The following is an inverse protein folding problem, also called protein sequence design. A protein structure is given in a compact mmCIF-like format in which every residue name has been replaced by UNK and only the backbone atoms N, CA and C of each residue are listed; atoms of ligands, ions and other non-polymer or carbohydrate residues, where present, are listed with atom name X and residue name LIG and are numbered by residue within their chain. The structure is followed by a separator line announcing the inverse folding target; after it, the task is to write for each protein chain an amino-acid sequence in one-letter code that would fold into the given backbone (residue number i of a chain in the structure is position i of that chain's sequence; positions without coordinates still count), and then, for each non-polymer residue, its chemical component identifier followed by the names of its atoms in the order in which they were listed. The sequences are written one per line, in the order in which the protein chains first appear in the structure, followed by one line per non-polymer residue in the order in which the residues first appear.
data_IF_727882566183
#
_entry.id   IF_727882566183
#
_cell.length_a   1.000
_cell.length_b   1.000
_cell.length_c   1.000
_cell.angle_alpha   90.00
_cell.angle_beta   90.00
_cell.angle_gamma   90.00
#
_symmetry.space_group_name_H-M   'P 1'
#
loop_
_entity.id
_entity.type
_entity.pdbx_description
1 polymer ?
#
# COMPACT_ATOMS: atom_id res chain seq x y z
N UNK A 1 2.81 -7.92 12.98
CA UNK A 1 1.96 -7.59 13.45
C UNK A 1 0.85 -8.70 13.80
N UNK A 2 -0.11 -8.36 15.08
CA UNK A 2 -1.03 -9.51 15.24
C UNK A 2 -2.06 -8.39 15.53
N UNK A 3 -3.49 -8.74 14.37
CA UNK A 3 -4.34 -7.69 14.65
C UNK A 3 -6.06 -9.21 15.27
N UNK A 4 -6.51 -8.93 15.96
CA UNK A 4 -7.97 -9.47 16.40
C UNK A 4 -9.00 -8.44 16.12
N UNK A 5 -9.93 -9.18 15.04
CA UNK A 5 -11.34 -8.61 14.86
C UNK A 5 -11.94 -9.22 15.02
N UNK A 6 -13.55 -8.81 15.22
CA UNK A 6 -14.70 -9.72 15.44
C UNK A 6 -15.37 -8.92 13.81
N UNK A 7 -15.95 -9.91 13.49
CA UNK A 7 -16.70 -9.72 11.59
C UNK A 7 -17.86 -10.54 12.10
N UNK A 8 -18.57 -9.74 12.32
CA UNK A 8 -20.13 -10.35 12.68
C UNK A 8 -19.98 -11.33 13.97
N UNK A 9 -20.35 -12.64 13.65
CA UNK A 9 -20.06 -13.46 15.25
C UNK A 9 -18.45 -14.36 15.47
N UNK A 10 -17.96 -14.23 14.70
CA UNK A 10 -16.49 -15.13 14.53
C UNK A 10 -15.19 -13.86 14.87
N UNK A 11 -14.35 -14.59 15.49
CA UNK A 11 -13.06 -13.85 15.71
C UNK A 11 -11.89 -14.21 14.92
N UNK A 12 -11.39 -12.96 14.31
CA UNK A 12 -10.56 -13.63 13.34
C UNK A 12 -9.03 -13.38 13.60
N UNK A 13 -7.78 -13.71 13.82
CA UNK A 13 -6.48 -13.79 13.78
C UNK A 13 -6.16 -13.23 12.86
N UNK A 14 -5.54 -12.14 12.47
CA UNK A 14 -4.59 -11.98 11.41
C UNK A 14 -3.17 -11.15 11.35
N UNK A 15 -2.57 -12.29 11.26
CA UNK A 15 -1.04 -11.68 11.26
C UNK A 15 0.19 -11.44 10.07
N UNK A 16 0.88 -10.36 10.02
CA UNK A 16 1.72 -10.13 9.13
C UNK A 16 2.26 -8.93 9.06
N UNK A 17 2.47 -8.20 8.01
CA UNK A 17 2.64 -6.66 7.75
C UNK A 17 1.33 -5.54 7.84
N UNK A 18 1.67 -5.04 8.62
CA UNK A 18 0.17 -3.59 8.28
C UNK A 18 -0.66 -3.70 7.17
N UNK A 19 -0.23 -3.39 6.21
CA UNK A 19 -0.83 -3.53 4.46
C UNK A 19 -1.43 -4.74 4.50
N UNK A 20 -0.47 -5.86 4.84
CA UNK A 20 -1.59 -7.67 4.36
C UNK A 20 -2.69 -7.66 5.11
N UNK A 21 -2.53 -7.16 6.85
CA UNK A 21 -3.36 -7.85 7.81
C UNK A 21 -4.30 -6.90 7.87
N UNK A 22 -4.23 -5.20 6.64
CA UNK A 22 -5.81 -4.62 6.38
C UNK A 22 -6.02 -4.96 5.27
N UNK A 23 -5.24 -5.41 4.38
CA UNK A 23 -5.43 -6.13 2.76
C UNK A 23 -6.49 -7.16 3.39
N UNK A 24 -6.40 -8.09 3.72
CA UNK A 24 -7.11 -9.22 4.75
C UNK A 24 -8.51 -9.10 5.47
N UNK A 25 -8.53 -8.22 6.48
CA UNK A 25 -9.85 -7.15 7.04
C UNK A 25 -10.42 -7.02 5.96
N UNK A 26 -10.28 -6.25 4.72
CA UNK A 26 -11.00 -6.08 3.34
C UNK A 26 -11.89 -6.61 3.03
N UNK A 27 -10.58 -7.88 2.42
CA UNK A 27 -11.29 -8.71 1.78
C UNK A 27 -12.20 -9.45 2.60
N UNK A 28 -12.05 -10.23 4.34
CA UNK A 28 -13.20 -10.57 4.79
C UNK A 28 -13.94 -9.78 5.26
N UNK A 29 -14.18 -8.25 5.27
CA UNK A 29 -14.98 -7.86 5.58
C UNK A 29 -16.21 -7.90 4.57
N UNK A 30 -15.62 -7.59 3.25
CA UNK A 30 -16.64 -7.60 1.80
C UNK A 30 -17.39 -9.11 1.84
N UNK A 31 -16.56 -10.01 2.35
CA UNK A 31 -16.98 -11.62 1.98
C UNK A 31 -18.39 -11.51 3.02
N UNK A 32 -18.08 -11.02 4.46
CA UNK A 32 -18.64 -11.37 5.65
C UNK A 32 -19.78 -10.46 5.32
N UNK A 33 -19.90 -9.15 4.96
CA UNK A 33 -20.91 -7.96 5.31
C UNK A 33 -21.85 -7.71 6.33
N UNK A 34 -20.69 -8.10 7.48
CA UNK A 34 -20.82 -7.76 9.17
C UNK A 34 -20.45 -6.46 9.25
N UNK A 35 -20.88 -5.75 10.87
CA UNK A 35 -19.90 -4.85 11.72
C UNK A 35 -18.76 -5.90 12.14
N UNK A 36 -17.52 -4.82 11.96
CA UNK A 36 -16.24 -5.28 12.13
C UNK A 36 -16.07 -4.41 13.54
N UNK A 37 -15.81 -4.71 14.48
CA UNK A 37 -15.31 -4.78 15.75
C UNK A 37 -13.72 -4.65 15.90
N UNK A 38 -12.85 -3.88 16.26
CA UNK A 38 -11.64 -4.06 16.67
C UNK A 38 -11.45 -4.64 17.88
N UNK A 39 -11.08 -6.07 18.48
CA UNK A 39 -10.65 -6.02 19.47
C UNK A 39 -9.40 -6.39 20.14
N UNK A 40 -8.17 -6.47 20.12
CA UNK A 40 -7.17 -6.34 20.23
C UNK A 40 -6.10 -6.05 18.75
N UNK A 41 -4.67 -4.61 19.14
CA UNK A 41 -4.17 -5.00 18.43
C UNK A 41 -2.76 -4.42 18.61
N UNK A 42 -1.91 -5.74 18.49
CA UNK A 42 -0.05 -5.97 18.83
C UNK A 42 0.34 -5.39 17.73
N UNK A 43 1.20 -4.17 17.69
CA UNK A 43 1.79 -3.74 16.74
C UNK A 43 3.13 -2.70 17.56
N UNK A 44 4.03 -2.75 16.40
CA UNK A 44 4.91 -1.23 16.63
C UNK A 44 4.58 -0.05 17.11
N UNK A 45 4.93 0.76 17.98
CA UNK A 45 4.63 2.23 18.35
C UNK A 45 4.23 2.77 17.26
N UNK A 46 5.15 2.83 15.98
CA UNK A 46 4.37 3.42 15.17
C UNK A 46 3.20 2.98 13.92
N UNK A 47 3.31 1.96 14.30
CA UNK A 47 1.88 0.95 13.99
C UNK A 47 0.59 1.38 14.15
N UNK A 48 0.80 1.50 15.74
CA UNK A 48 0.22 1.94 16.72
C UNK A 48 -0.68 3.11 16.63
N UNK A 49 0.51 4.15 16.45
CA UNK A 49 -0.18 5.52 16.41
C UNK A 49 -0.54 5.50 15.00
N UNK A 50 0.22 5.38 13.85
CA UNK A 50 -0.85 5.08 12.56
C UNK A 50 -2.37 4.67 12.63
N UNK A 51 -2.32 3.21 13.30
CA UNK A 51 -4.27 2.73 13.24
C UNK A 51 -4.86 3.85 13.89
N UNK A 52 -4.44 4.35 14.97
CA UNK A 52 -5.33 5.23 16.08
C UNK A 52 -5.65 7.06 14.58
N UNK A 53 -4.79 7.27 14.23
CA UNK A 53 -4.97 8.27 13.53
C UNK A 53 -6.15 8.06 12.52
N UNK A 54 -5.81 6.94 11.72
CA UNK A 54 -6.82 6.57 10.41
C UNK A 54 -8.42 6.14 11.04
N UNK A 55 -8.23 5.30 12.10
CA UNK A 55 -9.55 5.10 13.27
C UNK A 55 -10.05 6.51 13.96
N UNK A 56 -9.46 7.59 14.42
CA UNK A 56 -10.05 8.90 14.29
C UNK A 56 -10.59 9.56 12.86
N UNK A 57 -10.12 9.44 12.07
CA UNK A 57 -10.35 10.11 10.87
C UNK A 57 -11.91 9.42 10.14
N UNK A 58 -11.70 7.86 10.69
CA UNK A 58 -12.77 7.26 10.10
C UNK A 58 -13.97 7.15 11.12
N UNK A 59 -14.19 7.96 12.14
CA UNK A 59 -15.42 7.85 13.13
C UNK A 59 -14.73 6.50 13.79
N UNK A 60 -14.09 5.81 14.23
CA UNK A 60 -13.72 4.60 14.79
C UNK A 60 -14.29 3.27 13.94
N UNK A 61 -14.61 3.14 12.84
CA UNK A 61 -14.99 2.51 11.30
C UNK A 61 -13.54 1.82 11.03
N UNK A 62 -13.67 0.52 11.30
CA UNK A 62 -12.08 -0.29 11.59
C UNK A 62 -12.22 -0.03 9.44
N UNK A 63 -13.36 -0.70 9.38
CA UNK A 63 -13.32 -1.00 7.41
C UNK A 63 -12.77 0.14 7.07
N UNK A 64 -13.59 1.34 7.16
CA UNK A 64 -12.83 2.64 6.48
C UNK A 64 -11.60 3.35 6.91
N UNK A 65 -10.88 2.74 8.06
CA UNK A 65 -9.48 2.84 8.57
C UNK A 65 -8.69 1.94 7.84
N UNK A 66 -9.20 1.03 7.50
CA UNK A 66 -8.45 -0.20 6.92
C UNK A 66 -8.15 0.17 5.08
N UNK A 67 -9.23 0.67 4.68
CA UNK A 67 -9.18 1.60 3.23
C UNK A 67 -8.54 2.51 3.73
N UNK A 68 -8.77 3.70 4.24
CA UNK A 68 -7.35 4.62 4.35
C UNK A 68 -6.34 4.23 4.23
N UNK A 69 -5.56 3.38 5.19
CA UNK A 69 -4.44 2.85 5.63
C UNK A 69 -3.59 2.17 4.01
N UNK A 70 -4.41 1.29 3.64
CA UNK A 70 -4.35 0.61 2.32
C UNK A 70 -3.95 1.38 1.18
N UNK A 71 -4.71 2.17 1.11
CA UNK A 71 -4.71 3.24 -0.40
C UNK A 71 -3.53 4.13 0.31
N UNK A 72 -3.19 5.07 1.24
CA UNK A 72 -2.43 5.76 1.77
C UNK A 72 -1.25 5.10 1.69
N UNK A 73 -0.81 3.61 1.52
CA UNK A 73 0.50 2.88 2.03
C UNK A 73 0.81 2.92 0.29
N UNK A 74 0.06 2.61 -0.62
CA UNK A 74 0.20 2.35 -2.00
C UNK A 74 0.47 3.68 -2.50
N UNK A 75 -0.08 4.67 -2.38
CA UNK A 75 0.13 5.96 -2.80
C UNK A 75 1.82 6.47 -2.53
N UNK A 76 2.26 5.58 -1.13
CA UNK A 76 3.57 5.88 -0.92
C UNK A 76 4.39 5.10 -1.78
N UNK A 77 4.33 4.34 -1.79
CA UNK A 77 4.87 3.13 -3.23
C UNK A 77 4.71 3.39 -4.18
N UNK A 78 3.75 4.33 -5.08
CA UNK A 78 3.72 5.00 -5.71
C UNK A 78 4.49 5.90 -5.87
N UNK A 79 4.22 6.63 -4.81
CA UNK A 79 5.14 7.85 -5.00
C UNK A 79 6.97 7.53 -5.01
N UNK A 80 7.63 6.32 -4.29
CA UNK A 80 8.52 5.67 -4.32
C UNK A 80 9.01 5.55 -5.68
N UNK A 81 8.26 4.62 -6.47
CA UNK A 81 8.34 4.17 -8.13
C UNK A 81 8.46 5.39 -8.69
N UNK A 82 8.01 6.31 -8.64
CA UNK A 82 7.56 7.50 -9.56
C UNK A 82 9.26 8.18 -9.60
N UNK A 83 9.73 7.93 -8.60
CA UNK A 83 10.85 8.82 -8.01
C UNK A 83 12.08 8.69 -8.21
N UNK A 84 11.83 6.87 -8.60
CA UNK A 84 13.16 5.95 -9.02
C UNK A 84 12.99 6.02 -10.28
N UNK A 85 12.01 6.22 -11.18
CA UNK A 85 11.87 6.59 -12.55
C UNK A 85 12.63 7.71 -13.22
N UNK A 86 11.94 8.86 -12.16
CA UNK A 86 12.92 10.02 -12.54
C UNK A 86 14.08 10.26 -12.53
N UNK A 87 14.55 9.46 -11.13
CA UNK A 87 16.00 9.40 -11.11
C UNK A 87 16.36 8.39 -12.15
N UNK A 88 15.90 7.63 -12.99
CA UNK A 88 16.71 6.90 -13.69
C UNK A 88 16.98 7.44 -15.24
N UNK A 89 15.73 8.43 -15.33
CA UNK A 89 15.50 9.07 -16.67
C UNK A 89 16.69 10.17 -16.69
N UNK A 90 16.70 10.82 -15.67
CA UNK A 90 18.02 11.58 -15.65
C UNK A 90 19.66 10.81 -15.94
N UNK A 91 19.45 9.56 -15.45
CA UNK A 91 20.85 8.95 -16.78
C UNK A 91 21.12 9.29 -17.91
N UNK A 92 20.52 9.91 -19.05
CA UNK A 92 20.29 9.95 -20.19
C UNK A 92 21.74 10.38 -20.32
N UNK A 93 21.98 9.87 -21.70
CA UNK A 93 23.63 9.76 -22.38
C UNK A 93 23.50 10.79 -23.93
N UNK A 94 24.16 11.43 -24.11
CA UNK A 94 24.65 12.06 -25.22
C UNK A 94 25.49 11.79 -26.13
N UNK A 95 25.15 11.09 -27.28
CA UNK A 95 26.26 10.00 -28.21
C UNK A 95 26.99 11.53 -29.27
N UNK A 96 27.89 11.03 -29.57
CA UNK A 96 28.67 12.24 -30.56
C UNK A 96 28.00 12.80 -32.08
N UNK A 97 26.79 11.99 -32.13
CA UNK A 97 25.81 12.80 -32.94
C UNK A 97 24.65 13.82 -32.58
N UNK A 98 24.96 13.89 -31.28
CA UNK A 98 23.72 14.87 -30.35
C UNK A 98 22.86 14.31 -29.94
N UNK A 99 22.39 12.43 -30.13
CA UNK A 99 21.56 11.71 -29.86
C UNK A 99 20.87 11.66 -28.57
N UNK A 100 19.91 12.03 -27.78
CA UNK A 100 19.88 11.46 -26.40
C UNK A 100 19.50 9.99 -26.20
N UNK A 101 20.33 9.24 -25.29
CA UNK A 101 19.74 7.92 -25.72
C UNK A 101 19.84 7.23 -24.10
N UNK A 102 18.86 6.50 -23.13
CA UNK A 102 19.35 5.74 -22.16
C UNK A 102 19.60 4.59 -22.06
N UNK A 103 20.82 4.04 -21.56
CA UNK A 103 21.90 2.93 -21.74
C UNK A 103 20.56 1.75 -21.71
N UNK A 104 20.49 0.34 -22.60
CA UNK A 104 19.44 -0.67 -22.41
C UNK A 104 18.79 -1.35 -21.01
N UNK A 105 20.17 -1.44 -20.42
CA UNK A 105 19.66 -1.67 -18.73
C UNK A 105 19.00 -0.72 -18.22
N UNK A 106 19.23 0.56 -18.15
CA UNK A 106 18.39 2.12 -17.24
C UNK A 106 16.62 1.49 -17.88
N UNK A 107 17.02 1.43 -19.18
CA UNK A 107 15.37 1.48 -20.35
C UNK A 107 14.74 0.24 -19.75
N UNK A 108 15.10 -0.79 -19.69
CA UNK A 108 14.52 -2.28 -19.07
C UNK A 108 14.26 -2.20 -17.82
N UNK A 109 14.78 -1.38 -16.82
CA UNK A 109 15.12 -1.10 -15.57
C UNK A 109 13.39 -0.07 -15.11
N UNK A 110 13.23 1.08 -16.30
CA UNK A 110 12.20 1.75 -16.16
C UNK A 110 10.81 1.24 -16.70
N UNK A 111 10.94 0.33 -17.75
CA UNK A 111 9.57 -0.20 -18.11
C UNK A 111 9.08 -1.45 -16.95
N UNK A 112 10.15 -2.23 -16.32
CA UNK A 112 9.81 -2.64 -15.39
C UNK A 112 9.01 -1.84 -14.00
N UNK A 113 9.82 -0.81 -13.62
CA UNK A 113 8.98 0.36 -12.48
C UNK A 113 7.64 0.86 -13.12
N UNK A 114 7.66 0.85 -14.62
CA UNK A 114 6.45 1.53 -15.12
C UNK A 114 5.30 0.42 -14.80
N UNK A 115 5.58 -0.65 -15.65
CA UNK A 115 4.80 -2.19 -15.05
C UNK A 115 4.23 -1.95 -13.41
N UNK A 116 5.11 -2.26 -12.79
CA UNK A 116 4.90 -2.35 -11.52
C UNK A 116 3.79 -0.96 -11.08
N UNK A 117 4.61 0.49 -11.71
CA UNK A 117 3.52 1.63 -10.87
C UNK A 117 2.32 1.36 -11.48
N UNK A 118 1.77 0.89 -12.65
CA UNK A 118 0.60 0.10 -12.97
C UNK A 118 -0.25 -0.12 -11.95
N UNK A 119 0.15 -1.64 -11.83
CA UNK A 119 0.02 -2.49 -10.40
C UNK A 119 -0.48 -1.96 -9.72
N UNK A 120 0.03 -0.86 -8.69
CA UNK A 120 0.24 -0.58 -7.63
C UNK A 120 -0.91 0.69 -7.51
N UNK A 121 -1.02 1.51 -8.55
CA UNK A 121 -1.82 2.74 -9.04
C UNK A 121 -3.17 1.83 -9.35
N UNK A 122 -3.77 0.35 -10.20
CA UNK A 122 -4.70 -0.38 -9.43
C UNK A 122 -5.47 -0.37 -7.95
N UNK A 123 -4.30 -0.95 -7.48
CA UNK A 123 -4.36 -1.31 -6.18
C UNK A 123 -4.91 -0.14 -5.01
N UNK A 124 -4.14 1.47 -5.67
CA UNK A 124 -4.48 2.22 -4.82
C UNK A 124 -5.75 2.88 -4.99
N UNK A 125 -6.73 2.71 -6.10
CA UNK A 125 -7.89 3.02 -6.64
C UNK A 125 -8.74 2.06 -5.58
N UNK A 126 -8.64 0.77 -4.88
CA UNK A 126 -9.72 0.65 -3.95
C UNK A 126 -9.89 1.31 -2.73
#
# INVERSE_FOLDING_TARGET
MELWAKIGDEKVKLQGSMLSVMEQLLQKANEKGGEVQLLSFHAGQKERRRLKRELRAANKNLVEAARNYVRWAYQIEARKIRRQIKELKKKERVNSKGIRFLPKGVQKKIEELEARLAEVNQKAAI
#
